data_IF_116273205053
#
_entry.id   IF_116273205053
#
_cell.length_a   1.000
_cell.length_b   1.000
_cell.length_c   1.000
_cell.angle_alpha   90.00
_cell.angle_beta   90.00
_cell.angle_gamma   90.00
#
_symmetry.space_group_name_H-M   'P 1'
#
loop_
_entity.id
_entity.type
_entity.pdbx_description
1 polymer ?
#
# COMPACT_ATOMS: atom_id res chain seq x y z
N UNK A 1 -12.89 -4.80 -4.12
CA UNK A 1 -13.51 -4.41 -2.92
C UNK A 1 -12.38 -3.57 -2.03
N UNK A 2 -12.41 -2.37 -1.79
CA UNK A 2 -11.46 -1.36 -1.36
C UNK A 2 -11.75 -1.69 0.41
N UNK A 3 -10.21 -2.00 1.05
CA UNK A 3 -10.99 -1.72 2.53
C UNK A 3 -9.66 -1.17 3.71
N UNK A 4 -8.86 -0.31 3.36
CA UNK A 4 -8.37 0.53 3.33
C UNK A 4 -8.54 1.97 2.46
N UNK A 5 -8.78 3.22 3.26
CA UNK A 5 -7.98 4.32 2.14
C UNK A 5 -7.72 5.62 3.13
N UNK A 6 -7.09 6.30 2.51
CA UNK A 6 -6.19 7.98 3.38
C UNK A 6 -6.56 8.88 2.20
N UNK A 7 -6.47 9.66 2.56
CA UNK A 7 -6.22 11.05 1.61
C UNK A 7 -4.78 11.97 1.63
N UNK A 8 -4.36 12.44 0.36
CA UNK A 8 -3.09 12.64 0.86
C UNK A 8 -3.24 14.11 1.93
N UNK A 9 -1.97 14.77 1.84
CA UNK A 9 -2.20 15.72 2.94
C UNK A 9 -2.69 17.05 2.47
N UNK A 10 -2.98 16.73 1.32
CA UNK A 10 -3.59 18.38 0.18
C UNK A 10 -5.32 18.18 0.12
N UNK A 11 -5.45 16.75 0.72
CA UNK A 11 -7.29 16.43 -0.03
C UNK A 11 -7.13 15.94 -1.23
N UNK A 12 -6.15 16.53 -2.05
CA UNK A 12 -6.32 16.06 -3.51
C UNK A 12 -6.44 14.76 -4.17
N UNK A 13 -6.16 13.50 -3.60
CA UNK A 13 -5.99 11.85 -4.00
C UNK A 13 -6.27 11.10 -2.61
N UNK A 14 -6.79 10.09 -2.91
CA UNK A 14 -7.00 8.88 -2.22
C UNK A 14 -6.09 8.03 -2.69
N UNK A 15 -5.24 7.29 -1.67
CA UNK A 15 -4.73 6.13 -1.70
C UNK A 15 -5.23 4.98 -1.32
N UNK A 16 -5.86 4.24 -2.08
CA UNK A 16 -6.99 3.45 -1.86
C UNK A 16 -6.50 1.43 -1.68
N UNK A 17 -6.18 1.12 -0.59
CA UNK A 17 -5.78 -0.43 -0.71
C UNK A 17 -6.95 -1.35 -2.06
N UNK A 18 -6.83 -2.12 -2.44
CA UNK A 18 -7.17 -3.31 -2.95
C UNK A 18 -7.20 -4.71 -2.80
N UNK A 19 -7.74 -5.32 -2.42
CA UNK A 19 -8.28 -6.26 -2.12
C UNK A 19 -7.27 -7.70 -3.47
N UNK A 20 -6.74 -7.23 -4.65
CA UNK A 20 -6.31 -7.72 -5.90
C UNK A 20 -4.80 -7.42 -5.42
N UNK A 21 -4.42 -6.94 -4.32
CA UNK A 21 -3.07 -6.66 -3.92
C UNK A 21 -2.52 -5.17 -4.21
N UNK A 22 -3.12 -4.95 -5.26
CA UNK A 22 -2.65 -3.16 -5.63
C UNK A 22 -3.03 -2.15 -4.80
N UNK A 23 -2.16 -0.64 -4.82
CA UNK A 23 -2.69 0.50 -4.36
C UNK A 23 -3.08 1.15 -5.24
N UNK A 24 -4.06 1.69 -5.27
CA UNK A 24 -4.86 2.55 -6.23
C UNK A 24 -4.19 4.35 -6.01
N UNK A 25 -3.82 5.51 -7.03
CA UNK A 25 -4.70 6.50 -6.28
C UNK A 25 -5.13 6.87 -7.27
N UNK A 26 -6.43 7.70 -6.67
CA UNK A 26 -7.30 8.15 -7.05
C UNK A 26 -7.68 9.63 -6.92
N UNK A 27 -7.94 10.63 -8.10
CA UNK A 27 -7.86 11.58 -8.19
C UNK A 27 -9.67 12.15 -7.60
N UNK A 28 -9.48 13.25 -6.54
CA UNK A 28 -11.02 13.50 -6.07
C UNK A 28 -11.86 14.00 -6.27
N UNK A 29 -11.33 15.03 -7.44
CA UNK A 29 -11.91 15.91 -8.87
C UNK A 29 -12.27 15.21 -9.52
N UNK A 30 -11.86 14.13 -10.13
CA UNK A 30 -12.70 13.79 -11.30
C UNK A 30 -12.91 12.08 -10.82
N UNK A 31 -12.69 11.58 -9.86
CA UNK A 31 -12.62 10.06 -9.53
C UNK A 31 -11.93 9.15 -10.44
N UNK A 32 -11.16 9.22 -10.78
CA UNK A 32 -10.23 8.97 -11.97
C UNK A 32 -9.04 7.93 -11.14
N UNK A 33 -8.66 6.86 -11.55
CA UNK A 33 -7.68 6.29 -10.98
C UNK A 33 -6.38 6.78 -12.05
N UNK A 34 -5.65 7.82 -11.24
CA UNK A 34 -4.42 8.39 -11.84
C UNK A 34 -3.13 7.76 -11.69
N UNK A 35 -3.27 6.69 -10.88
CA UNK A 35 -2.05 5.82 -10.90
C UNK A 35 -1.93 4.09 -10.24
N UNK A 36 -2.08 2.83 -10.87
CA UNK A 36 -1.95 1.95 -9.91
C UNK A 36 -0.40 1.21 -9.31
N UNK A 37 -0.53 1.02 -8.33
CA UNK A 37 0.89 0.47 -7.54
C UNK A 37 0.81 -1.03 -7.90
N UNK A 38 1.80 -2.12 -8.16
CA UNK A 38 1.75 -3.26 -7.19
C UNK A 38 2.85 -3.25 -6.04
N UNK A 39 2.54 -3.56 -4.65
CA UNK A 39 3.28 -4.22 -4.21
C UNK A 39 4.04 -4.72 -4.15
N UNK A 40 5.41 -5.19 -4.34
CA UNK A 40 6.02 -6.33 -4.39
C UNK A 40 5.82 -7.48 -3.26
N UNK A 41 5.17 -8.54 -3.97
CA UNK A 41 5.04 -9.48 -3.07
C UNK A 41 6.14 -9.88 -2.38
N UNK A 42 6.25 -9.50 -0.95
CA UNK A 42 7.04 -9.81 0.12
C UNK A 42 6.91 -11.26 0.19
N UNK A 43 7.70 -12.27 -0.35
CA UNK A 43 7.78 -13.74 0.43
C UNK A 43 7.39 -13.86 1.65
N UNK A 44 6.79 -13.98 2.07
CA UNK A 44 6.74 -14.52 3.86
C UNK A 44 8.22 -15.11 4.30
N UNK A 45 8.94 -16.19 3.37
CA UNK A 45 9.90 -16.53 3.97
C UNK A 45 11.11 -15.59 4.24
N UNK A 46 10.68 -14.16 4.34
CA UNK A 46 12.16 -13.63 4.05
C UNK A 46 11.78 -12.16 5.28
N UNK A 47 10.28 -12.20 5.83
CA UNK A 47 9.71 -11.73 7.46
C UNK A 47 10.41 -12.36 8.19
N UNK A 48 10.15 -13.50 8.54
CA UNK A 48 11.31 -14.14 9.50
C UNK A 48 12.75 -13.88 9.82
N UNK A 49 13.48 -13.19 8.53
CA UNK A 49 15.01 -13.02 8.63
C UNK A 49 14.81 -11.26 9.55
N UNK A 50 13.87 -10.56 9.46
CA UNK A 50 13.97 -9.47 9.89
C UNK A 50 13.20 -8.87 11.39
N UNK A 51 13.00 -10.06 11.81
CA UNK A 51 12.06 -10.08 13.06
C UNK A 51 13.08 -10.57 14.63
N UNK A 52 13.89 -11.58 14.29
CA UNK A 52 15.13 -11.67 14.96
C UNK A 52 16.43 -11.67 14.90
N UNK A 53 16.83 -9.99 14.51
CA UNK A 53 17.98 -8.72 14.89
C UNK A 53 18.35 -8.32 16.50
N UNK A 54 17.54 -9.61 17.41
CA UNK A 54 18.68 -9.45 18.82
C UNK A 54 20.30 -9.77 18.34
N UNK A 55 20.95 -8.90 18.84
CA UNK A 55 22.37 -9.23 18.87
C UNK A 55 22.28 -10.43 19.93
N UNK A 56 22.69 -11.56 19.75
CA UNK A 56 23.57 -11.90 21.08
C UNK A 56 24.91 -11.49 20.96
N UNK A 57 25.34 -10.96 22.13
CA UNK A 57 26.34 -10.05 22.76
C UNK A 57 27.44 -11.53 22.69
#
# INVERSE_FOLDING_TARGET
IMYVATFDCRGKRIACGRSDGHLALVDTNTFEIVRTHEEPQIRREKLIGLTYGVKDG
#
